data_IF_653705876491
#
_entry.id   IF_653705876491
#
_cell.length_a   1.000
_cell.length_b   1.000
_cell.length_c   1.000
_cell.angle_alpha   90.00
_cell.angle_beta   90.00
_cell.angle_gamma   90.00
#
_symmetry.space_group_name_H-M   'P 1'
#
loop_
_entity.id
_entity.type
_entity.pdbx_description
1 polymer ?
#
# COMPACT_ATOMS: atom_id res chain seq x y z
N UNK A 1 -21.72 8.97 -28.06
CA UNK A 1 -21.19 9.01 -26.66
C UNK A 1 -22.03 7.44 -26.18
N UNK A 2 -20.66 6.87 -25.42
CA UNK A 2 -20.72 5.54 -25.42
C UNK A 2 -21.46 5.74 -23.52
N UNK A 3 -22.73 4.90 -23.37
CA UNK A 3 -23.07 5.01 -22.34
C UNK A 3 -22.11 4.32 -21.33
N UNK A 4 -21.38 5.44 -20.44
CA UNK A 4 -20.78 5.34 -19.39
C UNK A 4 -21.41 3.97 -18.30
N UNK A 5 -20.26 2.94 -18.32
CA UNK A 5 -21.27 1.85 -17.82
C UNK A 5 -20.87 2.28 -16.27
N UNK A 6 -21.65 2.45 -15.47
CA UNK A 6 -21.40 2.72 -14.21
C UNK A 6 -21.10 1.44 -13.51
N UNK A 7 -19.62 1.77 -13.15
CA UNK A 7 -19.16 0.51 -12.32
C UNK A 7 -19.43 1.11 -11.06
N UNK A 8 -19.40 -0.42 -10.44
CA UNK A 8 -20.07 -0.68 -8.93
C UNK A 8 -19.17 0.06 -8.06
N UNK A 9 -19.41 0.77 -6.71
CA UNK A 9 -18.61 1.24 -5.62
C UNK A 9 -17.78 0.19 -5.63
N UNK A 10 -16.33 0.10 -4.94
CA UNK A 10 -15.67 -0.76 -3.92
C UNK A 10 -16.82 -1.64 -3.36
N UNK A 11 -16.98 -0.69 -2.40
CA UNK A 11 -17.99 -1.22 -1.08
C UNK A 11 -18.95 -1.72 -1.55
N UNK A 12 -19.50 -1.20 -2.33
CA UNK A 12 -20.87 -2.32 -3.16
C UNK A 12 -20.46 -3.57 -3.09
N UNK A 13 -19.43 -3.32 -4.40
CA UNK A 13 -18.93 -4.74 -4.98
C UNK A 13 -18.37 -6.19 -3.58
N UNK A 14 -17.96 -5.37 -2.21
CA UNK A 14 -16.93 -6.07 -1.39
C UNK A 14 -18.47 -6.66 -0.64
N UNK A 15 -19.45 -5.98 -0.63
CA UNK A 15 -21.48 -6.48 -0.17
C UNK A 15 -21.71 -7.30 -0.83
N UNK A 16 -21.49 -7.67 -1.92
CA UNK A 16 -22.17 -8.45 -2.76
C UNK A 16 -21.09 -9.83 -2.51
N UNK A 17 -19.92 -9.57 -2.79
CA UNK A 17 -18.84 -10.58 -2.44
C UNK A 17 -19.09 -10.80 -1.11
N UNK A 18 -19.57 -10.22 -0.01
CA UNK A 18 -19.95 -10.71 1.11
C UNK A 18 -21.15 -11.69 0.98
N UNK A 19 -22.04 -11.48 0.20
CA UNK A 19 -22.85 -12.37 0.22
C UNK A 19 -22.72 -13.79 -0.47
N UNK A 20 -21.94 -13.50 -1.51
CA UNK A 20 -21.79 -14.82 -2.24
C UNK A 20 -20.73 -15.74 -1.16
N UNK A 21 -19.80 -15.36 -0.55
CA UNK A 21 -19.12 -15.98 0.56
C UNK A 21 -20.31 -16.84 1.79
N UNK A 22 -21.00 -15.71 2.52
CA UNK A 22 -22.04 -16.21 2.99
C UNK A 22 -23.19 -18.06 1.95
N UNK A 23 -23.24 -17.19 1.10
CA UNK A 23 -23.36 -18.19 0.22
C UNK A 23 -23.16 -19.88 0.21
N UNK A 24 -21.81 -19.68 0.48
CA UNK A 24 -20.58 -20.21 -0.22
C UNK A 24 -20.48 -21.39 1.27
N UNK A 25 -20.91 -20.89 2.52
CA UNK A 25 -20.55 -21.81 3.63
C UNK A 25 -21.87 -22.96 3.28
N UNK A 26 -22.73 -22.69 2.53
CA UNK A 26 -24.35 -23.66 2.52
C UNK A 26 -23.28 -24.63 1.52
N UNK A 27 -23.07 -24.23 0.31
CA UNK A 27 -22.73 -25.59 -0.22
C UNK A 27 -20.89 -26.16 -0.45
N UNK A 28 -20.45 -25.55 0.02
CA UNK A 28 -18.82 -25.60 0.27
C UNK A 28 -18.59 -26.47 1.61
N UNK A 29 -18.56 -27.88 1.66
CA UNK A 29 -17.92 -28.66 2.60
C UNK A 29 -16.81 -27.85 3.62
N UNK A 30 -17.60 -28.15 4.99
CA UNK A 30 -16.55 -27.41 6.33
C UNK A 30 -15.55 -28.13 6.83
N UNK A 31 -14.57 -27.86 6.68
CA UNK A 31 -13.20 -28.47 6.88
C UNK A 31 -11.83 -27.95 7.80
N UNK A 32 -11.24 -28.88 8.79
CA UNK A 32 -9.98 -28.00 9.02
C UNK A 32 -8.96 -29.02 9.05
N UNK A 33 -7.80 -28.73 8.84
CA UNK A 33 -6.42 -29.29 8.88
C UNK A 33 -6.03 -29.16 10.51
N UNK A 34 -5.42 -29.96 10.89
CA UNK A 34 -4.57 -30.17 11.81
C UNK A 34 -3.44 -28.90 12.26
N UNK A 35 -3.46 -28.30 13.48
CA UNK A 35 -2.84 -26.83 13.19
C UNK A 35 -1.60 -27.44 14.20
N UNK A 36 -0.28 -26.78 13.65
CA UNK A 36 0.77 -26.63 14.45
C UNK A 36 1.24 -25.41 14.96
N UNK A 37 1.83 -25.53 15.79
CA UNK A 37 1.84 -24.11 17.02
C UNK A 37 3.25 -24.84 17.87
N UNK A 38 3.61 -23.62 17.80
CA UNK A 38 5.16 -23.75 18.90
C UNK A 38 4.50 -23.60 20.73
N UNK A 39 4.49 -24.22 21.50
CA UNK A 39 4.41 -24.07 23.01
C UNK A 39 5.71 -24.34 23.42
N UNK A 40 6.26 -22.92 24.52
CA UNK A 40 7.27 -23.29 24.85
C UNK A 40 8.54 -24.02 24.31
N UNK A 41 8.93 -25.49 24.52
CA UNK A 41 9.94 -25.60 23.66
C UNK A 41 9.71 -26.68 23.21
N UNK A 42 8.32 -27.26 22.55
CA UNK A 42 7.25 -28.49 21.65
C UNK A 42 6.78 -28.02 20.79
N UNK A 43 6.40 -28.64 20.10
CA UNK A 43 5.55 -28.63 19.03
C UNK A 43 4.10 -28.74 19.82
N UNK A 44 2.82 -28.75 19.17
CA UNK A 44 1.39 -28.49 19.73
C UNK A 44 0.95 -28.73 18.56
N UNK A 45 0.53 -30.01 17.93
CA UNK A 45 -0.48 -30.36 17.29
C UNK A 45 -1.31 -30.04 18.08
N UNK A 46 -2.89 -29.67 17.39
CA UNK A 46 -3.96 -29.52 17.81
C UNK A 46 -4.50 -30.08 16.57
N UNK A 47 -6.18 -30.83 17.20
CA UNK A 47 -6.68 -31.79 16.67
C UNK A 47 -8.21 -31.76 16.36
N UNK A 48 -8.74 -31.38 16.36
CA UNK A 48 -10.60 -30.87 16.86
C UNK A 48 -10.45 -31.17 18.23
N UNK A 49 -9.63 -29.79 19.12
CA UNK A 49 -9.73 -29.76 20.97
C UNK A 49 -8.67 -30.37 21.63
N UNK A 50 -8.24 -31.32 20.77
CA UNK A 50 -7.51 -31.97 21.79
C UNK A 50 -6.08 -31.91 20.93
N UNK A 51 -5.15 -31.54 22.38
CA UNK A 51 -3.54 -31.31 21.88
C UNK A 51 -2.52 -32.38 21.79
N UNK A 52 -1.94 -32.37 21.28
CA UNK A 52 -0.12 -33.41 21.30
C UNK A 52 0.99 -32.90 21.29
N UNK A 53 1.48 -32.68 21.91
CA UNK A 53 2.90 -32.51 22.36
C UNK A 53 4.00 -33.08 21.59
N UNK A 54 4.83 -32.47 20.59
CA UNK A 54 5.67 -33.30 20.15
C UNK A 54 7.16 -33.01 20.44
N UNK A 55 8.31 -33.62 19.86
CA UNK A 55 9.98 -32.66 20.22
C UNK A 55 10.10 -31.57 19.18
N UNK A 56 10.13 -30.58 19.32
CA UNK A 56 10.76 -29.24 18.95
C UNK A 56 11.78 -29.63 17.73
N UNK A 57 11.84 -30.50 16.91
CA UNK A 57 13.38 -30.80 15.74
C UNK A 57 12.52 -30.48 14.19
N UNK A 58 13.30 -30.27 13.32
CA UNK A 58 13.23 -30.60 12.12
C UNK A 58 12.82 -31.80 11.63
N UNK A 59 13.13 -32.76 12.29
CA UNK A 59 12.61 -34.44 11.73
C UNK A 59 11.15 -34.25 11.87
N UNK A 60 10.61 -33.67 13.15
CA UNK A 60 9.24 -33.57 13.36
C UNK A 60 8.64 -33.28 12.16
N UNK A 61 9.01 -31.91 11.75
CA UNK A 61 8.60 -31.08 10.59
C UNK A 61 8.34 -32.05 9.02
N UNK A 62 9.36 -32.39 8.92
CA UNK A 62 9.71 -33.27 7.71
C UNK A 62 8.70 -34.53 7.65
N UNK A 63 8.68 -35.09 9.36
CA UNK A 63 7.20 -36.43 8.97
C UNK A 63 6.19 -36.06 8.78
N UNK A 64 5.72 -34.56 9.60
CA UNK A 64 4.56 -34.54 9.27
C UNK A 64 4.56 -33.36 7.80
N UNK A 65 5.32 -33.72 6.64
CA UNK A 65 5.35 -33.13 5.57
C UNK A 65 5.20 -31.14 5.40
N UNK A 66 5.32 -30.68 6.85
CA UNK A 66 5.71 -29.34 6.76
C UNK A 66 7.09 -29.05 6.32
N UNK A 67 6.98 -28.14 5.27
CA UNK A 67 8.52 -28.37 4.29
C UNK A 67 8.92 -26.45 4.94
N UNK A 68 9.04 -26.43 6.40
CA UNK A 68 9.42 -25.27 6.93
C UNK A 68 10.60 -25.35 7.86
N UNK A 69 11.85 -24.67 7.51
CA UNK A 69 12.82 -24.54 8.52
C UNK A 69 12.62 -24.57 9.93
N UNK A 70 13.32 -25.46 10.87
CA UNK A 70 12.59 -25.17 12.82
C UNK A 70 13.06 -23.89 13.26
N UNK A 71 14.31 -23.17 12.52
CA UNK A 71 14.55 -22.08 12.93
C UNK A 71 13.39 -20.86 12.61
N UNK A 72 12.62 -20.80 11.70
CA UNK A 72 11.45 -20.29 11.35
C UNK A 72 10.10 -20.40 12.58
N UNK A 73 10.03 -21.38 12.67
CA UNK A 73 9.40 -21.59 14.30
C UNK A 73 10.10 -20.69 15.78
N UNK A 74 11.42 -21.35 15.86
CA UNK A 74 12.65 -20.78 17.39
C UNK A 74 12.52 -19.00 17.02
N UNK A 75 12.77 -18.59 15.98
CA UNK A 75 12.81 -17.18 15.91
C UNK A 75 11.46 -16.46 15.85
N UNK A 76 10.30 -17.18 16.25
CA UNK A 76 8.66 -15.97 16.02
C UNK A 76 8.67 -15.74 14.86
N UNK A 77 9.43 -15.57 13.74
CA UNK A 77 8.82 -15.73 12.17
C UNK A 77 7.46 -16.27 12.03
N UNK A 78 7.30 -17.72 12.74
CA UNK A 78 6.25 -18.05 12.44
C UNK A 78 5.31 -18.00 13.80
N UNK A 79 4.51 -17.17 14.48
CA UNK A 79 3.53 -17.39 15.46
C UNK A 79 2.49 -17.28 15.46
N UNK A 80 1.31 -17.84 14.39
CA UNK A 80 0.31 -18.55 13.79
C UNK A 80 0.01 -20.10 13.67
N UNK A 81 -0.78 -20.38 14.38
CA UNK A 81 -0.91 -21.90 14.11
C UNK A 81 -0.61 -22.30 12.50
N UNK A 82 -0.17 -23.31 12.10
CA UNK A 82 0.06 -23.51 10.54
C UNK A 82 -0.88 -24.64 10.31
N UNK A 83 -1.30 -25.05 9.15
CA UNK A 83 -1.57 -26.18 8.62
C UNK A 83 -1.23 -27.57 8.08
N UNK A 84 -1.15 -28.13 8.60
CA UNK A 84 -0.71 -29.35 8.53
C UNK A 84 -0.59 -30.39 7.38
N UNK A 85 -0.11 -30.27 6.28
CA UNK A 85 -0.56 -31.04 4.88
C UNK A 85 -1.31 -32.45 5.21
N UNK A 86 -1.83 -33.20 4.63
CA UNK A 86 -3.00 -34.59 4.42
C UNK A 86 -3.30 -34.29 5.85
N UNK A 87 -3.76 -33.18 6.69
CA UNK A 87 -4.60 -33.93 7.81
C UNK A 87 -6.36 -33.12 7.45
N UNK A 88 -6.52 -32.70 6.34
CA UNK A 88 -7.89 -32.34 6.10
C UNK A 88 -8.50 -33.10 6.97
N UNK A 89 -9.98 -32.94 7.79
CA UNK A 89 -11.47 -33.50 8.59
C UNK A 89 -12.55 -33.00 7.88
N UNK A 90 -13.34 -33.35 7.25
CA UNK A 90 -14.36 -32.46 7.27
C UNK A 90 -15.23 -32.37 8.30
N UNK A 91 -15.93 -31.52 8.72
CA UNK A 91 -16.39 -30.98 10.47
C UNK A 91 -18.26 -30.60 9.73
N UNK A 92 -18.35 -30.72 11.13
CA UNK A 92 -20.20 -30.04 10.75
C UNK A 92 -20.35 -28.78 10.63
N UNK A 93 -21.02 -28.76 9.04
CA UNK A 93 -21.05 -27.51 8.51
C UNK A 93 -21.82 -26.19 9.28
N UNK A 94 -21.26 -25.32 9.26
CA UNK A 94 -21.59 -24.18 10.27
C UNK A 94 -22.10 -22.86 8.81
N UNK A 95 -23.51 -23.32 8.24
CA UNK A 95 -23.98 -22.22 7.64
C UNK A 95 -23.80 -20.97 8.42
N UNK A 96 -23.60 -19.54 7.57
CA UNK A 96 -23.90 -18.37 7.65
C UNK A 96 -25.25 -17.99 7.39
N UNK A 97 -25.48 -17.24 8.83
CA UNK A 97 -27.17 -16.77 9.37
C UNK A 97 -26.88 -15.26 8.26
N UNK A 98 -28.30 -15.36 8.50
CA UNK A 98 -28.56 -13.77 8.48
C UNK A 98 -27.74 -12.52 9.11
N UNK A 99 -27.69 -12.81 10.05
CA UNK A 99 -26.90 -12.15 11.35
C UNK A 99 -25.64 -11.74 10.87
N UNK A 100 -24.58 -13.31 10.37
CA UNK A 100 -23.40 -13.12 10.50
C UNK A 100 -22.92 -12.29 9.37
N UNK A 101 -23.94 -12.14 7.69
CA UNK A 101 -23.80 -11.50 7.15
C UNK A 101 -23.80 -9.99 7.26
N UNK A 102 -25.00 -9.93 8.14
CA UNK A 102 -24.79 -8.00 8.70
C UNK A 102 -23.51 -8.04 9.20
N UNK A 103 -23.35 -8.83 10.63
CA UNK A 103 -22.34 -8.55 11.35
C UNK A 103 -20.79 -8.48 10.73
N UNK A 104 -20.86 -9.22 9.76
CA UNK A 104 -19.24 -9.65 8.99
C UNK A 104 -18.77 -8.09 8.56
N UNK A 105 -19.08 -7.28 7.80
CA UNK A 105 -18.38 -6.10 7.96
C UNK A 105 -18.16 -5.58 9.05
N UNK A 106 -19.07 -5.51 9.64
CA UNK A 106 -18.66 -4.41 11.32
C UNK A 106 -17.70 -5.38 11.92
N UNK A 107 -17.98 -6.54 12.06
CA UNK A 107 -16.47 -7.72 12.90
C UNK A 107 -15.48 -7.46 11.87
N UNK A 108 -15.34 -7.84 10.79
CA UNK A 108 -14.41 -6.76 10.09
C UNK A 108 -13.70 -5.80 9.89
N UNK A 109 -14.13 -4.37 10.39
CA UNK A 109 -13.55 -3.51 10.71
C UNK A 109 -13.04 -3.71 12.09
N UNK A 110 -13.42 -4.35 13.10
CA UNK A 110 -12.71 -4.69 14.58
C UNK A 110 -11.84 -5.53 14.19
N UNK A 111 -11.72 -6.69 13.42
CA UNK A 111 -10.76 -7.50 13.53
C UNK A 111 -9.25 -6.68 12.49
N UNK A 112 -9.74 -5.63 11.84
CA UNK A 112 -8.48 -5.40 11.57
C UNK A 112 -8.54 -3.67 11.31
N UNK A 113 -9.08 -3.00 13.02
CA UNK A 113 -8.72 -1.92 13.59
C UNK A 113 -7.44 -1.31 13.59
N UNK A 114 -6.31 -1.93 14.02
CA UNK A 114 -4.82 -1.76 13.61
C UNK A 114 -4.84 -0.97 12.04
N UNK A 115 -4.97 -1.79 11.15
CA UNK A 115 -5.25 -0.87 9.60
C UNK A 115 -5.63 -0.42 9.63
N UNK A 116 -6.83 -0.02 9.69
CA UNK A 116 -7.74 1.01 9.33
C UNK A 116 -7.33 2.36 10.43
N UNK A 117 -7.11 2.23 11.77
CA UNK A 117 -6.24 3.21 12.49
C UNK A 117 -4.31 4.00 11.89
N UNK A 118 -3.44 3.22 11.24
CA UNK A 118 -2.56 2.93 10.59
C UNK A 118 -3.07 4.28 9.11
N UNK A 119 -4.13 3.56 8.39
CA UNK A 119 -4.41 4.30 7.33
C UNK A 119 -5.34 6.01 7.09
N UNK A 120 -5.64 6.16 8.43
CA UNK A 120 -6.27 7.69 8.98
C UNK A 120 -5.10 8.04 9.74
N UNK A 121 -4.31 7.83 10.67
CA UNK A 121 -3.42 8.64 10.49
C UNK A 121 -2.24 8.66 9.70
N UNK A 122 -1.75 7.97 8.61
CA UNK A 122 -1.35 8.02 7.49
C UNK A 122 -1.74 9.18 6.91
N UNK A 123 -3.04 9.06 6.53
CA UNK A 123 -3.73 10.25 5.79
C UNK A 123 -3.97 11.46 6.75
N UNK A 124 -4.21 11.80 8.04
CA UNK A 124 -3.70 12.80 8.84
C UNK A 124 -2.15 13.49 8.41
N UNK A 125 -1.37 12.68 8.45
CA UNK A 125 0.23 12.97 8.41
C UNK A 125 0.38 13.63 7.17
N UNK A 126 0.08 12.66 6.20
CA UNK A 126 0.28 12.74 4.51
C UNK A 126 -0.55 14.80 4.48
N UNK A 127 -1.61 14.65 4.82
CA UNK A 127 -2.38 16.29 4.62
C UNK A 127 -2.03 17.08 5.40
N UNK A 128 -1.45 17.42 6.59
CA UNK A 128 -0.70 18.36 7.47
C UNK A 128 0.26 18.52 6.78
N UNK A 129 1.42 17.43 6.18
CA UNK A 129 2.65 17.64 5.72
C UNK A 129 2.03 18.57 4.25
N UNK A 130 1.01 18.20 3.37
CA UNK A 130 0.81 19.20 2.45
C UNK A 130 0.36 19.93 2.27
N UNK A 131 0.09 20.49 3.37
CA UNK A 131 -0.95 21.99 3.97
C UNK A 131 -0.01 22.81 4.26
N UNK A 132 1.36 22.26 4.56
CA UNK A 132 2.50 23.24 4.74
C UNK A 132 3.09 23.77 3.33
N UNK A 133 2.58 23.36 2.23
CA UNK A 133 3.61 23.72 0.80
C UNK A 133 4.63 23.28 0.83
N UNK A 134 5.54 22.40 1.31
CA UNK A 134 6.48 21.97 1.32
C UNK A 134 6.97 21.15 0.07
N UNK A 135 6.05 20.16 0.19
CA UNK A 135 5.92 18.95 -1.33
C UNK A 135 6.23 20.10 -2.61
N UNK A 136 5.61 21.45 -2.53
CA UNK A 136 5.44 22.05 -3.55
C UNK A 136 6.54 23.23 -3.95
N UNK A 137 6.82 23.51 -2.93
CA UNK A 137 8.08 24.23 -3.04
C UNK A 137 9.60 23.14 -3.01
N UNK A 138 9.53 22.17 -3.03
CA UNK A 138 10.44 20.99 -2.98
C UNK A 138 10.84 20.86 -4.82
N UNK A 139 9.69 20.20 -4.99
CA UNK A 139 9.02 19.58 -6.36
C UNK A 139 9.54 21.08 -7.19
N UNK A 140 9.14 21.80 -7.11
CA UNK A 140 9.77 23.53 -7.88
C UNK A 140 11.11 23.69 -7.66
N UNK A 141 11.81 23.93 -6.71
CA UNK A 141 13.13 23.23 -6.66
C UNK A 141 13.66 22.93 -7.43
N UNK A 142 13.08 21.66 -7.29
CA UNK A 142 13.99 20.68 -8.24
C UNK A 142 13.50 20.64 -9.93
N UNK A 143 12.77 20.77 -10.28
CA UNK A 143 12.27 21.40 -11.29
C UNK A 143 13.14 22.55 -11.83
N UNK A 144 13.54 23.71 -11.46
CA UNK A 144 14.44 24.90 -11.56
C UNK A 144 15.82 24.37 -11.71
N UNK A 145 16.79 23.79 -10.97
CA UNK A 145 17.22 22.65 -10.86
C UNK A 145 17.78 22.47 -11.73
N UNK A 146 16.72 20.96 -12.70
CA UNK A 146 16.95 20.26 -13.72
C UNK A 146 16.22 21.18 -15.05
N UNK A 147 15.89 22.44 -14.84
CA UNK A 147 15.60 22.63 -16.16
C UNK A 147 16.52 22.11 -17.30
N UNK A 148 16.28 22.66 -18.59
CA UNK A 148 16.84 21.52 -19.17
C UNK A 148 17.77 20.18 -19.39
N UNK A 149 17.28 19.38 -18.48
CA UNK A 149 17.57 17.79 -18.15
C UNK A 149 16.46 17.38 -18.09
N UNK A 150 15.27 17.56 -18.97
CA UNK A 150 13.79 17.01 -18.25
C UNK A 150 13.55 15.47 -17.90
N UNK A 151 14.37 14.83 -18.92
CA UNK A 151 14.53 13.35 -19.44
C UNK A 151 15.23 12.96 -17.29
N UNK A 152 15.63 13.66 -16.70
CA UNK A 152 16.13 13.22 -15.62
C UNK A 152 15.38 13.24 -14.83
N UNK A 153 14.25 14.22 -14.95
CA UNK A 153 13.30 14.85 -13.69
C UNK A 153 12.38 13.32 -14.16
N UNK A 154 12.19 13.02 -15.49
CA UNK A 154 11.54 11.50 -15.91
C UNK A 154 11.97 10.54 -14.77
N UNK A 155 13.04 10.64 -15.15
CA UNK A 155 13.99 9.30 -14.47
C UNK A 155 13.69 9.12 -13.26
N UNK A 156 13.85 10.03 -12.21
CA UNK A 156 13.67 10.40 -11.22
C UNK A 156 12.58 9.94 -10.30
N UNK A 157 11.86 11.18 -10.97
CA UNK A 157 10.41 10.59 -10.25
C UNK A 157 9.44 9.33 -10.60
N UNK A 158 9.90 8.82 -11.33
CA UNK A 158 9.35 7.92 -12.06
C UNK A 158 10.14 6.70 -10.77
N UNK A 159 11.58 6.68 -10.75
CA UNK A 159 12.00 5.79 -9.68
C UNK A 159 11.42 6.24 -8.34
N UNK A 160 11.14 7.14 -7.81
CA UNK A 160 10.58 7.71 -6.91
C UNK A 160 9.16 7.14 -6.64
N UNK A 161 8.21 7.59 -7.41
CA UNK A 161 6.59 6.58 -7.38
C UNK A 161 6.91 5.36 -7.21
N UNK A 162 7.94 4.32 -8.30
CA UNK A 162 7.89 3.12 -8.28
C UNK A 162 8.50 2.51 -7.17
N UNK A 163 9.74 3.34 -6.21
CA UNK A 163 9.59 3.04 -5.18
C UNK A 163 8.41 3.07 -4.35
N UNK A 164 7.88 4.03 -3.84
CA UNK A 164 6.62 4.17 -2.69
C UNK A 164 5.76 2.92 -3.53
N UNK A 165 5.54 3.21 -4.65
CA UNK A 165 4.58 1.78 -4.59
C UNK A 165 5.03 0.26 -3.89
N UNK A 166 6.33 0.09 -4.54
CA UNK A 166 7.03 -1.10 -4.17
C UNK A 166 6.59 -1.11 -2.73
N UNK A 167 7.68 -0.21 -2.09
CA UNK A 167 8.27 -0.33 -0.69
C UNK A 167 7.11 -0.36 0.60
N UNK A 168 5.46 0.61 0.22
CA UNK A 168 4.78 0.93 1.31
C UNK A 168 3.38 0.82 0.32
N UNK A 169 3.40 0.90 -0.63
CA UNK A 169 2.20 0.38 -1.45
C UNK A 169 1.47 2.05 -1.70
N UNK A 170 2.03 3.27 -2.17
CA UNK A 170 2.00 4.27 -2.21
C UNK A 170 1.04 4.27 -3.90
N UNK A 171 -0.14 4.61 -3.30
CA UNK A 171 -1.26 4.91 -4.46
C UNK A 171 -2.13 6.36 -4.29
N UNK A 172 -2.82 6.36 -3.53
CA UNK A 172 -4.04 7.11 -3.20
C UNK A 172 -2.88 8.74 -2.90
N UNK A 173 -2.00 8.25 -2.16
CA UNK A 173 -0.86 9.35 -2.01
C UNK A 173 -0.68 10.04 -2.93
N UNK A 174 -0.12 9.62 -4.65
CA UNK A 174 0.10 10.10 -5.80
C UNK A 174 -0.70 11.24 -6.25
N UNK A 175 -2.20 11.22 -5.51
CA UNK A 175 -3.12 12.12 -6.50
C UNK A 175 -2.92 13.48 -6.44
N UNK A 176 -2.01 13.70 -4.66
CA UNK A 176 -1.44 14.82 -4.37
C UNK A 176 -0.30 15.91 -5.38
N UNK A 177 0.32 14.80 -5.90
CA UNK A 177 1.41 15.31 -6.93
C UNK A 177 1.01 16.08 -8.52
N UNK A 178 -0.81 15.28 -8.97
CA UNK A 178 -1.22 16.03 -10.35
C UNK A 178 -0.99 17.34 -10.38
N UNK A 179 -1.77 17.97 -9.37
CA UNK A 179 -1.71 19.42 -9.22
C UNK A 179 0.20 20.24 -9.86
N UNK A 180 1.09 19.32 -9.49
CA UNK A 180 2.28 20.30 -9.32
C UNK A 180 2.82 19.87 -10.92
N UNK A 181 2.89 18.38 -10.47
CA UNK A 181 3.96 18.07 -11.79
C UNK A 181 3.23 17.88 -13.16
N UNK A 182 1.84 17.85 -13.06
CA UNK A 182 1.14 18.07 -14.00
C UNK A 182 1.48 19.67 -15.50
N UNK A 183 1.32 20.46 -14.58
CA UNK A 183 1.58 22.24 -15.41
C UNK A 183 3.33 21.83 -15.22
N UNK A 184 3.86 21.54 -14.78
CA UNK A 184 5.56 21.27 -14.66
C UNK A 184 5.97 20.51 -16.25
N UNK A 185 5.32 19.37 -16.31
CA UNK A 185 5.32 18.75 -17.21
C UNK A 185 5.08 19.28 -18.43
N UNK A 186 3.90 20.10 -18.49
CA UNK A 186 3.52 20.96 -20.00
C UNK A 186 4.27 21.82 -20.08
N UNK A 187 4.48 22.69 -19.46
CA UNK A 187 5.55 23.59 -18.95
C UNK A 187 7.03 23.39 -19.80
N UNK A 188 7.37 21.79 -19.70
CA UNK A 188 8.71 21.30 -20.39
C UNK A 188 8.16 21.10 -21.72
N UNK A 189 7.08 21.40 -22.41
CA UNK A 189 7.07 20.72 -23.84
C UNK A 189 6.24 19.29 -23.54
N UNK A 190 6.13 18.60 -22.70
CA UNK A 190 5.53 17.30 -22.91
C UNK A 190 3.60 17.23 -22.74
N UNK A 191 3.11 16.34 -23.15
CA UNK A 191 1.51 16.06 -23.05
C UNK A 191 1.35 15.24 -21.68
N UNK A 192 -0.33 15.61 -21.36
CA UNK A 192 -0.84 15.16 -20.05
C UNK A 192 -0.22 13.35 -20.07
N UNK A 193 0.03 12.87 -20.99
CA UNK A 193 -0.03 11.45 -20.77
C UNK A 193 1.56 10.96 -19.71
N UNK A 194 2.73 11.94 -19.85
CA UNK A 194 3.97 12.06 -19.49
C UNK A 194 3.52 11.94 -17.75
N UNK A 195 3.11 12.91 -17.41
CA UNK A 195 3.05 13.27 -16.00
C UNK A 195 1.81 12.01 -15.12
N UNK A 196 1.04 11.60 -16.05
CA UNK A 196 0.58 10.57 -15.54
C UNK A 196 0.85 8.67 -15.61
N UNK A 197 1.74 8.89 -16.51
CA UNK A 197 2.49 7.75 -16.77
C UNK A 197 3.81 7.84 -15.92
N UNK A 198 3.95 9.09 -15.57
CA UNK A 198 5.30 9.06 -14.26
C UNK A 198 4.85 8.55 -12.75
N UNK A 199 3.55 9.01 -12.46
CA UNK A 199 2.79 9.20 -11.15
C UNK A 199 2.39 7.80 -11.27
N UNK A 200 0.77 7.65 -11.96
CA UNK A 200 0.72 6.27 -11.75
C UNK A 200 1.04 5.33 -12.69
N UNK A 201 1.73 5.17 -13.75
CA UNK A 201 2.61 4.23 -13.97
C UNK A 201 3.83 3.93 -13.14
N UNK A 202 4.65 4.82 -12.24
CA UNK A 202 5.27 4.65 -11.32
C UNK A 202 5.17 3.91 -10.49
N UNK A 203 3.79 4.37 -9.64
CA UNK A 203 3.21 3.29 -8.26
C UNK A 203 2.99 1.91 -8.69
N UNK A 204 1.90 1.86 -9.77
CA UNK A 204 1.44 0.49 -10.05
C UNK A 204 2.52 -0.63 -11.03
N UNK A 205 3.42 -0.09 -11.66
CA UNK A 205 4.86 -0.66 -11.50
C UNK A 205 5.43 -0.82 -10.64
N UNK A 206 5.79 -0.05 -9.68
CA UNK A 206 6.56 -0.66 -8.10
C UNK A 206 5.81 -1.95 -7.48
N UNK A 207 4.56 -1.15 -7.58
CA UNK A 207 3.37 -2.20 -6.98
C UNK A 207 3.39 -3.66 -7.28
N UNK A 208 3.56 -3.82 -8.54
CA UNK A 208 3.73 -5.16 -9.00
C UNK A 208 4.83 -5.87 -8.49
N UNK A 209 6.12 -5.12 -8.10
CA UNK A 209 7.20 -5.96 -7.78
C UNK A 209 7.21 -6.08 -6.11
N UNK A 210 6.45 -4.93 -5.03
CA UNK A 210 5.67 -5.26 -3.72
C UNK A 210 7.01 -5.51 -2.74
N UNK A 211 8.29 -5.07 -2.75
CA UNK A 211 9.37 -5.71 -2.08
C UNK A 211 9.41 -6.09 -0.64
N UNK A 212 8.77 -4.67 -0.06
CA UNK A 212 8.63 -4.71 1.14
C UNK A 212 6.70 -3.92 1.21
N UNK A 213 5.59 -4.15 0.65
CA UNK A 213 4.58 -3.51 1.12
C UNK A 213 3.95 -4.01 1.96
N UNK A 214 3.87 -3.67 3.27
CA UNK A 214 2.59 -3.90 4.27
C UNK A 214 1.65 -4.52 3.43
N UNK A 215 1.03 -3.73 2.84
CA UNK A 215 -0.33 -4.15 1.91
C UNK A 215 -0.90 -5.08 1.38
N UNK A 216 0.63 -5.63 1.13
CA UNK A 216 0.18 -6.68 0.03
C UNK A 216 0.89 -8.33 0.31
N UNK A 217 2.87 -7.78 -0.13
CA UNK A 217 3.58 -8.95 0.05
C UNK A 217 3.38 -9.41 1.74
N UNK A 218 3.72 -8.81 2.45
CA UNK A 218 3.59 -9.11 4.27
C UNK A 218 2.22 -9.27 4.65
N UNK A 219 1.44 -8.89 4.06
CA UNK A 219 -0.25 -9.18 4.87
C UNK A 219 -0.01 -10.96 4.06
N UNK A 220 -0.05 -10.71 3.11
CA UNK A 220 -0.43 -11.98 2.03
C UNK A 220 1.03 -13.43 2.65
N UNK A 221 1.75 -12.57 2.59
CA UNK A 221 3.12 -14.00 3.20
C UNK A 221 2.34 -14.34 4.82
N UNK A 222 2.05 -13.21 5.40
CA UNK A 222 1.62 -13.81 6.82
C UNK A 222 0.50 -14.55 6.87
N UNK A 223 -0.60 -14.39 5.63
CA UNK A 223 -1.96 -15.12 5.75
C UNK A 223 -1.65 -16.58 5.42
N UNK A 224 -0.44 -16.62 4.37
CA UNK A 224 0.24 -18.15 3.64
C UNK A 224 1.39 -18.73 4.67
N UNK A 225 1.65 -18.07 5.84
CA UNK A 225 2.54 -18.69 7.21
C UNK A 225 3.91 -18.79 6.17
N UNK A 226 4.09 -17.50 5.41
CA UNK A 226 5.43 -17.61 4.73
C UNK A 226 6.24 -16.45 5.96
N UNK A 227 7.66 -16.38 5.87
CA UNK A 227 8.39 -15.12 6.26
C UNK A 227 8.30 -14.03 4.65
N UNK A 228 7.69 -12.93 5.02
CA UNK A 228 7.61 -11.88 4.16
C UNK A 228 9.02 -11.87 3.04
N UNK A 229 10.34 -12.30 4.08
CA UNK A 229 11.53 -12.27 3.05
C UNK A 229 11.90 -12.89 1.88
N UNK A 230 10.92 -14.33 2.60
CA UNK A 230 11.00 -15.32 1.69
C UNK A 230 11.34 -14.66 -0.25
N UNK A 231 11.73 -14.82 -0.84
CA UNK A 231 11.55 -14.40 -1.88
C UNK A 231 12.24 -12.76 -2.65
N UNK A 232 12.90 -12.21 -1.30
CA UNK A 232 13.14 -10.56 -1.78
C UNK A 232 14.08 -10.48 -3.15
N UNK A 233 15.05 -10.95 -3.06
CA UNK A 233 15.93 -10.61 -3.75
C UNK A 233 15.30 -10.76 -5.33
N UNK A 234 14.16 -11.71 -5.94
CA UNK A 234 13.49 -11.90 -6.65
C UNK A 234 12.74 -10.76 -7.03
N UNK A 235 12.21 -10.17 -5.72
CA UNK A 235 10.90 -8.75 -5.91
C UNK A 235 12.25 -7.86 -6.35
N UNK A 236 13.34 -8.06 -5.66
CA UNK A 236 14.29 -6.27 -5.96
C UNK A 236 14.68 -6.89 -7.60
N UNK A 237 14.81 -7.40 -7.99
CA UNK A 237 15.24 -8.00 -9.41
C UNK A 237 14.27 -7.66 -10.36
N UNK A 238 12.86 -8.19 -10.10
CA UNK A 238 11.38 -7.72 -10.51
C UNK A 238 11.38 -6.24 -10.96
N UNK A 239 11.47 -5.79 -9.47
CA UNK A 239 11.38 -4.00 -9.36
C UNK A 239 12.61 -3.26 -10.34
N UNK A 240 13.52 -3.74 -10.29
CA UNK A 240 14.86 -2.63 -11.27
C UNK A 240 14.48 -3.27 -12.05
N UNK A 241 13.66 -4.24 -13.29
CA UNK A 241 13.69 -4.43 -14.35
C UNK A 241 12.56 -3.85 -14.73
N UNK A 242 11.54 -4.09 -13.94
CA UNK A 242 10.25 -3.15 -14.76
C UNK A 242 9.83 -1.91 -13.97
N UNK A 243 10.79 -0.87 -13.76
CA UNK A 243 11.09 0.33 -12.98
C UNK A 243 11.92 0.77 -14.35
N UNK A 244 12.76 0.02 -14.88
CA UNK A 244 13.87 0.14 -16.10
C UNK A 244 12.83 0.46 -17.08
N UNK A 245 12.43 -0.28 -17.36
CA UNK A 245 11.65 -0.70 -18.63
C UNK A 245 10.50 0.54 -18.79
N UNK A 246 9.72 0.51 -17.78
CA UNK A 246 8.72 1.67 -17.43
C UNK A 246 9.40 2.74 -18.20
N UNK A 247 10.84 3.72 -17.17
CA UNK A 247 11.35 4.56 -17.73
C UNK A 247 12.01 4.92 -18.88
N UNK A 248 11.80 3.55 -19.51
CA UNK A 248 12.50 3.18 -20.92
C UNK A 248 11.45 4.15 -22.00
N UNK A 249 10.24 3.18 -21.89
CA UNK A 249 8.43 3.54 -22.52
C UNK A 249 8.47 5.20 -22.15
N UNK A 250 8.66 5.77 -20.86
CA UNK A 250 7.82 7.02 -21.06
C UNK A 250 8.91 7.49 -21.75
N UNK A 251 10.43 7.89 -21.23
CA UNK A 251 11.03 8.47 -22.16
C UNK A 251 11.65 8.38 -23.82
N UNK A 252 11.00 7.19 -24.26
CA UNK A 252 11.08 7.06 -25.52
C UNK A 252 9.35 7.60 -26.12
N UNK A 253 8.74 7.73 -25.51
CA UNK A 253 7.34 8.66 -25.47
C UNK A 253 7.71 9.60 -25.50
N UNK A 254 7.69 10.71 -24.59
CA UNK A 254 8.16 11.90 -23.65
C UNK A 254 9.48 12.56 -25.30
N UNK A 255 10.20 11.67 -25.33
CA UNK A 255 11.38 12.29 -26.84
C UNK A 255 10.75 12.63 -27.97
N UNK A 256 9.44 11.28 -27.83
CA UNK A 256 8.70 11.66 -29.59
C UNK A 256 7.76 12.89 -29.30
N UNK A 257 6.83 13.38 -28.20
CA UNK A 257 6.06 14.22 -27.77
C UNK A 257 6.90 15.38 -28.43
N UNK A 258 7.85 15.14 -27.72
CA UNK A 258 8.68 17.01 -27.31
C UNK A 258 9.20 16.99 -28.69
N UNK A 259 9.77 16.31 -29.58
CA UNK A 259 10.07 16.87 -30.73
C UNK A 259 8.93 17.12 -31.97
N UNK A 260 7.68 16.26 -31.76
CA UNK A 260 6.83 16.64 -32.75
C UNK A 260 5.65 16.75 -31.65
N UNK A 261 4.50 17.68 -31.34
CA UNK A 261 3.25 17.55 -30.67
C UNK A 261 2.16 16.88 -31.11
N UNK A 262 2.32 16.64 -32.72
CA UNK A 262 1.11 15.75 -33.44
C UNK A 262 1.74 14.37 -33.40
N UNK A 263 2.72 14.04 -32.50
CA UNK A 263 2.67 12.87 -32.32
C UNK A 263 2.31 12.24 -30.67
N UNK A 264 1.13 13.05 -30.11
CA UNK A 264 0.99 13.27 -28.45
C UNK A 264 -0.11 12.08 -29.08
N UNK A 265 -0.15 11.07 -28.21
CA UNK A 265 -1.54 10.33 -28.12
C UNK A 265 -2.41 10.96 -27.75
N UNK A 266 -2.47 11.61 -26.42
CA UNK A 266 -3.75 12.65 -26.02
C UNK A 266 -4.31 13.59 -27.37
N UNK A 267 -3.53 14.19 -28.07
CA UNK A 267 -4.24 14.88 -29.01
C UNK A 267 -5.07 13.89 -30.01
N UNK A 268 -3.95 12.59 -30.40
CA UNK A 268 -5.06 12.11 -31.54
C UNK A 268 -6.55 11.33 -30.71
N UNK A 269 -6.91 11.22 -29.75
CA UNK A 269 -7.67 11.11 -28.86
C UNK A 269 -8.60 12.14 -28.51
N UNK A 270 -8.02 13.12 -28.46
CA UNK A 270 -8.78 14.55 -27.97
C UNK A 270 -7.97 15.25 -28.23
N UNK A 271 -8.55 16.20 -29.40
CA UNK A 271 -7.82 17.26 -29.75
C UNK A 271 -7.69 18.58 -28.86
N UNK A 272 -8.75 18.44 -27.96
CA UNK A 272 -9.21 19.35 -26.49
C UNK A 272 -8.51 19.57 -25.46
N UNK A 273 -7.90 17.95 -25.08
CA UNK A 273 -7.47 17.97 -24.04
C UNK A 273 -6.29 19.06 -23.37
N UNK A 274 -7.29 20.06 -23.31
CA UNK A 274 -6.64 21.31 -22.06
C UNK A 274 -6.32 20.74 -20.75
N UNK A 275 -5.14 21.01 -20.33
CA UNK A 275 -5.00 20.69 -19.05
C UNK A 275 -6.06 21.60 -17.78
N UNK A 276 -6.90 20.95 -17.19
CA UNK A 276 -7.76 21.49 -15.91
C UNK A 276 -7.04 22.26 -14.92
N UNK A 277 -5.73 21.61 -14.85
CA UNK A 277 -4.41 22.44 -14.20
C UNK A 277 -4.40 23.25 -15.22
N UNK A 278 -4.40 24.80 -14.26
CA UNK A 278 -3.69 25.85 -14.56
C UNK A 278 -2.02 26.39 -14.75
N UNK A 279 -1.68 26.49 -15.96
CA UNK A 279 -0.62 26.07 -16.42
C UNK A 279 0.23 27.06 -15.33
N UNK A 280 1.39 26.88 -14.80
CA UNK A 280 2.17 27.64 -14.17
C UNK A 280 2.57 28.44 -14.39
N UNK A 281 2.58 29.62 -14.36
CA UNK A 281 3.50 30.78 -14.77
C UNK A 281 4.84 30.54 -13.93
N UNK A 282 5.50 29.77 -14.73
CA UNK A 282 6.69 29.51 -14.66
C UNK A 282 7.72 30.84 -14.46
N UNK A 283 7.18 31.91 -14.17
CA UNK A 283 7.91 33.37 -14.34
C UNK A 283 8.16 34.57 -12.69
N UNK A 284 6.74 33.88 -11.90
CA UNK A 284 6.66 33.94 -10.62
C UNK A 284 7.16 33.55 -9.30
N UNK A 285 8.00 31.94 -10.08
CA UNK A 285 8.53 31.76 -8.77
C UNK A 285 9.67 31.39 -8.14
N UNK A 286 10.43 32.33 -7.62
CA UNK A 286 11.47 33.02 -7.73
C UNK A 286 12.20 32.08 -6.58
N UNK A 287 12.07 31.21 -5.97
CA UNK A 287 12.36 30.14 -4.80
C UNK A 287 13.79 29.42 -5.45
N UNK A 288 15.04 30.13 -5.54
CA UNK A 288 16.24 29.76 -5.98
C UNK A 288 16.82 28.87 -4.86
N UNK A 289 16.18 29.00 -3.83
CA UNK A 289 16.85 28.36 -2.50
C UNK A 289 15.75 28.02 -1.49
N UNK A 290 15.79 26.56 -1.30
CA UNK A 290 14.70 25.95 -0.01
C UNK A 290 15.12 26.93 1.20
N UNK A 291 14.09 27.17 1.84
CA UNK A 291 14.11 27.38 3.28
C UNK A 291 14.85 26.43 4.10
N UNK A 292 14.88 26.55 5.19
CA UNK A 292 15.56 25.91 6.19
C UNK A 292 14.22 25.11 6.66
N UNK A 293 12.95 25.72 6.74
CA UNK A 293 11.93 25.06 7.93
C UNK A 293 11.43 24.28 6.61
N UNK A 294 11.69 24.27 5.03
CA UNK A 294 11.20 23.22 3.97
C UNK A 294 12.16 22.28 3.74
N UNK A 295 13.16 22.17 3.87
CA UNK A 295 14.10 21.14 4.09
C UNK A 295 13.96 20.14 5.13
N UNK A 296 13.56 20.53 6.01
CA UNK A 296 13.41 19.91 7.42
C UNK A 296 12.37 19.03 7.28
N UNK A 297 10.89 19.82 6.61
CA UNK A 297 9.56 19.48 6.46
C UNK A 297 9.93 18.29 5.46
N UNK A 298 10.78 18.67 4.14
CA UNK A 298 10.55 17.09 3.52
C UNK A 298 11.79 16.05 3.92
N UNK A 299 12.45 16.53 4.73
CA UNK A 299 13.48 15.44 5.60
C UNK A 299 12.73 14.90 6.39
N UNK A 300 11.76 15.63 7.32
CA UNK A 300 11.00 14.48 8.15
C UNK A 300 10.16 13.61 7.00
N UNK A 301 9.51 14.40 6.00
CA UNK A 301 8.62 13.44 5.20
C UNK A 301 9.41 12.53 4.75
N UNK A 302 10.37 12.69 4.29
CA UNK A 302 11.27 11.28 3.39
C UNK A 302 11.67 10.09 4.61
N UNK A 303 12.07 10.84 5.91
CA UNK A 303 12.62 10.01 6.59
C UNK A 303 11.66 9.30 6.98
N UNK A 304 10.49 9.35 7.40
CA UNK A 304 9.80 8.78 7.86
C UNK A 304 9.45 7.25 7.22
N UNK A 305 9.29 8.37 6.16
CA UNK A 305 9.31 6.34 4.72
C UNK A 305 10.32 5.63 4.77
N UNK A 306 11.19 6.07 4.89
CA UNK A 306 13.32 5.30 5.08
C UNK A 306 13.08 4.70 6.72
N UNK A 307 11.93 5.16 7.77
CA UNK A 307 12.14 4.61 8.95
C UNK A 307 11.36 3.50 9.09
N UNK A 308 10.11 3.54 8.73
CA UNK A 308 9.27 2.84 8.44
C UNK A 308 9.80 1.06 7.90
N UNK A 309 10.44 1.47 6.64
CA UNK A 309 11.04 0.41 6.15
C UNK A 309 12.03 -0.18 6.89
N UNK A 310 12.94 0.56 7.30
CA UNK A 310 13.45 -0.01 8.07
C UNK A 310 13.41 -0.90 9.52
N UNK A 311 11.97 -0.13 10.14
CA UNK A 311 11.42 -0.67 11.24
C UNK A 311 10.77 -2.24 10.43
N UNK A 312 10.64 -2.18 10.01
CA UNK A 312 9.90 -3.60 9.22
C UNK A 312 10.85 -4.53 8.79
N UNK A 313 11.83 -4.18 8.59
CA UNK A 313 13.27 -5.26 8.02
C UNK A 313 14.58 -5.56 9.03
N UNK A 314 14.09 -4.46 10.20
CA UNK A 314 15.49 -4.44 11.03
C UNK A 314 14.72 -4.55 12.53
N UNK A 315 13.85 -4.43 13.03
CA UNK A 315 13.16 -3.99 13.93
C UNK A 315 12.18 -4.92 14.19
N UNK A 316 11.46 -5.76 13.39
CA UNK A 316 9.93 -6.21 13.96
C UNK A 316 9.23 -5.33 13.51
N UNK A 317 8.90 -4.48 13.78
CA UNK A 317 7.88 -3.38 13.75
C UNK A 317 6.45 -3.71 12.82
N UNK A 318 5.47 -3.90 13.49
CA UNK A 318 3.97 -4.13 13.10
C UNK A 318 3.47 -3.10 12.75
N UNK A 319 2.22 -3.10 12.72
CA UNK A 319 1.36 -1.52 12.25
C UNK A 319 1.16 -0.59 13.64
N UNK A 320 1.35 -0.95 14.82
CA UNK A 320 1.38 -0.24 15.95
C UNK A 320 2.61 0.72 15.74
N UNK A 321 3.77 0.20 15.60
CA UNK A 321 5.32 0.86 16.05
C UNK A 321 4.91 2.06 14.33
N UNK A 322 4.74 1.52 13.36
CA UNK A 322 4.30 2.43 12.05
C UNK A 322 3.23 3.29 12.49
N UNK A 323 2.09 3.30 12.71
CA UNK A 323 1.06 4.19 13.40
C UNK A 323 1.67 4.93 14.25
N UNK A 324 2.89 4.93 15.47
CA UNK A 324 2.92 5.63 15.85
C UNK A 324 4.50 6.43 15.28
N UNK A 325 5.37 5.70 14.60
CA UNK A 325 6.08 7.19 13.79
C UNK A 325 5.18 8.36 12.99
N UNK A 326 4.16 7.67 12.03
CA UNK A 326 3.33 8.42 11.88
C UNK A 326 3.03 9.59 12.20
N UNK A 327 1.99 9.50 13.34
CA UNK A 327 1.56 10.30 14.85
C UNK A 327 2.56 11.43 14.86
N UNK A 328 3.88 10.88 15.22
CA UNK A 328 4.84 11.00 15.99
C UNK A 328 5.49 12.27 14.49
N UNK A 329 5.65 11.61 13.65
CA UNK A 329 5.85 12.65 12.26
C UNK A 329 4.84 14.02 12.21
N UNK A 330 3.52 13.45 12.39
CA UNK A 330 2.74 14.18 12.14
C UNK A 330 2.95 15.83 13.55
N UNK A 331 2.93 15.32 14.99
CA UNK A 331 3.67 16.49 15.84
C UNK A 331 4.76 17.06 16.09
N UNK A 332 5.86 16.58 14.98
CA UNK A 332 7.37 16.95 14.69
C UNK A 332 6.65 18.35 13.48
N UNK A 333 5.89 17.66 13.00
CA UNK A 333 5.50 18.96 11.89
C UNK A 333 4.74 20.04 12.14
N UNK A 334 3.47 19.56 13.11
CA UNK A 334 3.34 21.07 13.75
C UNK A 334 3.99 21.68 14.95
N UNK A 335 5.07 21.45 15.41
CA UNK A 335 6.09 21.81 16.09
C UNK A 335 6.82 22.67 14.97
N UNK A 336 7.42 22.49 13.82
CA UNK A 336 8.42 23.20 12.88
C UNK A 336 7.76 23.99 12.17
N UNK A 337 6.17 23.81 11.89
CA UNK A 337 5.12 24.96 11.20
C UNK A 337 4.46 26.32 12.03
N UNK A 338 4.53 25.61 13.20
CA UNK A 338 4.30 26.77 14.66
C UNK A 338 2.80 27.06 13.90
N UNK A 339 2.09 26.47 13.39
CA UNK A 339 0.37 26.91 13.45
C UNK A 339 -0.36 26.61 14.43
N UNK A 340 -1.44 26.97 15.06
CA UNK A 340 -2.35 27.13 15.97
C UNK A 340 -3.33 24.97 15.87
N UNK A 341 -2.86 25.04 17.39
CA UNK A 341 -3.25 23.69 17.96
C UNK A 341 -5.03 23.16 16.92
N UNK A 342 -5.49 24.39 16.82
CA UNK A 342 -6.91 24.18 15.93
C UNK A 342 -6.66 23.87 14.30
N UNK A 343 -5.71 24.37 14.15
CA UNK A 343 -5.99 24.43 12.51
C UNK A 343 -4.78 23.33 12.35
N UNK A 344 -4.24 22.61 13.34
CA UNK A 344 -3.31 21.09 12.87
C UNK A 344 -4.23 20.21 13.19
N UNK A 345 -5.24 20.69 14.55
CA UNK A 345 -6.24 19.26 14.31
C UNK A 345 -7.25 19.10 13.20
N UNK A 346 -7.51 20.49 12.92
CA UNK A 346 -8.94 20.49 11.54
C UNK A 346 -8.12 19.23 10.25
N UNK A 347 -6.82 19.88 9.72
CA UNK A 347 -5.77 19.53 8.73
C UNK A 347 -5.74 17.87 8.90
N UNK A 348 -5.28 17.88 10.37
CA UNK A 348 -5.46 16.03 10.12
C UNK A 348 -6.65 15.44 10.52
N UNK A 349 -7.56 15.46 10.67
CA UNK A 349 -8.92 15.11 10.45
C UNK A 349 -9.29 14.88 9.15
N UNK A 350 -9.13 15.96 8.36
CA UNK A 350 -9.38 16.03 7.03
C UNK A 350 -8.22 15.49 6.01
N UNK A 351 -7.11 15.17 6.59
CA UNK A 351 -6.71 14.27 6.08
C UNK A 351 -6.82 12.82 6.40
N UNK A 352 -7.34 12.29 7.87
CA UNK A 352 -8.08 11.10 7.74
C UNK A 352 -9.47 10.93 7.12
N UNK A 353 -10.34 11.97 7.45
CA UNK A 353 -11.87 11.71 6.73
C UNK A 353 -11.18 11.44 4.89
N UNK A 354 -10.34 12.10 4.42
CA UNK A 354 -10.24 11.55 3.14
C UNK A 354 -9.81 10.45 2.91
N UNK A 355 -9.45 9.49 3.98
CA UNK A 355 -8.83 7.85 4.09
C UNK A 355 -9.95 7.08 4.44
N UNK A 356 -11.22 7.52 4.85
CA UNK A 356 -12.08 6.68 5.75
C UNK A 356 -12.59 5.99 4.38
N UNK A 357 -13.29 5.95 3.07
CA UNK A 357 -13.21 5.15 2.45
C UNK A 357 -12.64 4.10 2.13
N UNK A 358 -11.52 4.24 1.97
CA UNK A 358 -9.96 2.95 1.80
C UNK A 358 -10.37 1.91 2.86
N UNK A 359 -10.11 2.48 4.21
CA UNK A 359 -10.23 2.09 5.75
C UNK A 359 -11.42 1.04 5.65
N UNK A 360 -12.32 1.96 5.31
CA UNK A 360 -13.66 0.80 5.30
C UNK A 360 -13.95 0.15 4.55
N UNK A 361 -13.20 0.16 3.46
CA UNK A 361 -13.11 -1.23 2.22
C UNK A 361 -12.21 -2.30 2.84
N UNK A 362 -11.16 -2.14 3.34
CA UNK A 362 -10.14 -2.61 4.23
C UNK A 362 -11.36 -3.92 5.12
N UNK A 363 -12.17 -2.95 5.98
CA UNK A 363 -12.88 -3.46 7.24
C UNK A 363 -14.04 -4.60 6.77
N UNK A 364 -14.45 -4.38 5.57
CA UNK A 364 -15.24 -4.69 4.85
C UNK A 364 -15.05 -6.22 4.41
N UNK A 365 -13.34 -6.00 3.45
CA UNK A 365 -13.11 -7.17 2.89
C UNK A 365 -12.67 -8.41 3.97
N UNK A 366 -11.98 -7.76 5.13
CA UNK A 366 -11.69 -8.46 6.44
C UNK A 366 -12.90 -9.49 6.81
N UNK A 367 -14.13 -8.63 6.51
CA UNK A 367 -15.52 -9.48 6.87
C UNK A 367 -15.75 -10.44 6.23
N UNK A 368 -15.29 -10.76 5.20
CA UNK A 368 -15.30 -11.78 4.23
C UNK A 368 -14.64 -12.93 4.61
N UNK A 369 -13.43 -12.87 4.77
CA UNK A 369 -12.29 -13.83 5.42
C UNK A 369 -13.07 -14.19 7.38
N UNK A 370 -13.89 -13.39 8.07
CA UNK A 370 -14.53 -13.20 8.94
C UNK A 370 -15.61 -14.54 8.83
N UNK A 371 -16.77 -14.59 7.86
CA UNK A 371 -17.65 -15.27 6.87
C UNK A 371 -16.98 -16.51 7.09
N UNK A 372 -15.89 -16.65 5.97
CA UNK A 372 -15.17 -18.04 5.51
C UNK A 372 -14.79 -18.88 7.08
N UNK A 373 -14.25 -17.97 7.54
CA UNK A 373 -13.43 -18.47 8.67
C UNK A 373 -14.60 -19.38 9.85
N UNK A 374 -15.24 -18.62 10.15
CA UNK A 374 -16.89 -19.03 10.65
C UNK A 374 -17.56 -20.11 10.27
N UNK A 375 -17.31 -20.02 8.55
CA UNK A 375 -18.00 -21.03 8.01
C UNK A 375 -16.92 -22.36 7.95
N UNK A 376 -16.24 -22.40 8.57
CA UNK A 376 -14.90 -23.37 8.20
C UNK A 376 -14.55 -24.11 6.88
N UNK A 377 -14.62 -22.82 5.82
CA UNK A 377 -14.45 -23.01 4.26
C UNK A 377 -13.47 -22.11 4.14
#
# INVERSE_FOLDING_TARGET
MVPEKKVLNPITILLFVTIIAAIATWFVPAGTYNKLSVVENTFAITSNGTTVYVPLTQKTLDSLQVLIPLEKFTSKDISKPVSIPNTYQPIKSNRATFLNLLGAPIKGVYEAIDIVLLILVMGGFIHVFNETGAMFKGITYLSHKLKGKEQMLIIILTALFSFGGSSYGMAEETLVFYPVLVPLFLAAGYDLLVPVAVIFGGSQIGGLSSFSNPFSTIIGSNAAGLNWIDGIYERLIMYVITTSLLIWYILKYAKKVKKNQANSLVLKYNNNAISTYEALEVNEIQETKLSLQTKLLLTIFGSSFLIMIAGVIFFDWWLLEITMLFFGAALLLFFITKIKEEEFINQFIKGAESLLAVAFIVGIARGITVILNEGNI
#
